data_IF_383430165707
#
_entry.id   IF_383430165707
#
_cell.length_a   1.000
_cell.length_b   1.000
_cell.length_c   1.000
_cell.angle_alpha   90.00
_cell.angle_beta   90.00
_cell.angle_gamma   90.00
#
_symmetry.space_group_name_H-M   'P 1'
#
loop_
_entity.id
_entity.type
_entity.pdbx_description
1 polymer ?
#
# COMPACT_ATOMS: atom_id res chain seq x y z
N UNK A 1 -11.75 9.29 43.57
CA UNK A 1 -11.24 8.03 42.16
C UNK A 1 -11.98 8.42 40.82
N UNK A 2 -11.29 9.27 40.43
CA UNK A 2 -11.12 10.07 38.82
C UNK A 2 -11.02 8.54 38.06
N UNK A 3 -12.49 7.82 37.46
CA UNK A 3 -12.53 7.29 36.88
C UNK A 3 -12.29 7.68 35.14
N UNK A 4 -11.36 7.74 34.52
CA UNK A 4 -10.96 8.04 32.69
C UNK A 4 -11.45 7.74 31.93
N UNK A 5 -13.08 8.08 31.91
CA UNK A 5 -14.04 7.82 30.85
C UNK A 5 -13.01 8.00 29.52
N UNK A 6 -13.14 6.97 28.98
CA UNK A 6 -12.38 6.76 27.23
C UNK A 6 -12.75 7.73 26.73
N UNK A 7 -11.53 8.91 26.21
CA UNK A 7 -11.35 10.04 25.58
C UNK A 7 -11.72 9.64 24.05
N UNK A 8 -13.16 9.29 24.21
CA UNK A 8 -13.60 8.92 22.56
C UNK A 8 -13.15 10.34 21.79
N UNK A 9 -12.79 9.93 20.86
CA UNK A 9 -12.94 10.91 19.37
C UNK A 9 -11.11 12.00 19.45
N UNK A 10 -10.96 11.64 18.18
CA UNK A 10 -9.26 12.33 18.04
C UNK A 10 -8.46 11.73 17.18
N UNK A 11 -7.25 12.35 17.65
CA UNK A 11 -5.96 11.74 17.05
C UNK A 11 -5.45 10.58 17.62
N UNK A 12 -6.10 9.88 18.53
CA UNK A 12 -5.60 9.21 19.96
C UNK A 12 -6.69 7.80 19.41
N UNK A 13 -7.63 7.84 18.90
CA UNK A 13 -8.93 7.16 18.09
C UNK A 13 -8.38 6.56 17.06
N UNK A 14 -8.74 5.23 15.85
CA UNK A 14 -8.48 4.69 15.05
C UNK A 14 -9.41 6.17 14.12
N UNK A 15 -9.06 6.10 12.62
CA UNK A 15 -7.87 5.56 12.20
C UNK A 15 -6.44 6.16 12.38
N UNK A 16 -6.19 7.36 13.15
CA UNK A 16 -5.19 8.14 13.45
C UNK A 16 -3.71 7.26 14.26
N UNK A 17 -4.40 6.71 15.32
CA UNK A 17 -3.90 5.28 16.35
C UNK A 17 -4.59 4.42 15.78
N UNK A 18 -3.49 3.26 15.67
CA UNK A 18 -3.71 1.92 15.41
C UNK A 18 -4.62 0.66 16.49
N UNK A 19 -5.36 0.30 16.44
CA UNK A 19 -5.59 -0.84 17.20
C UNK A 19 -4.95 -2.05 17.57
N UNK A 20 -4.24 -2.39 16.65
CA UNK A 20 -3.26 -3.68 16.30
C UNK A 20 -1.15 -3.04 16.08
N UNK A 21 -0.47 -3.89 16.83
CA UNK A 21 0.54 -3.92 17.23
C UNK A 21 1.68 -4.82 17.13
N UNK A 22 1.36 -5.77 16.30
CA UNK A 22 2.54 -6.76 15.65
C UNK A 22 2.35 -6.36 14.43
N UNK A 23 3.54 -5.83 14.27
CA UNK A 23 4.12 -5.35 12.51
C UNK A 23 4.10 -6.85 11.74
N UNK A 24 3.32 -6.46 10.41
CA UNK A 24 3.52 -7.28 9.56
C UNK A 24 3.85 -6.52 8.33
N UNK A 25 5.03 -6.87 7.27
CA UNK A 25 5.48 -6.63 6.28
C UNK A 25 5.04 -7.76 4.98
N UNK A 26 4.20 -7.46 3.50
CA UNK A 26 4.07 -8.45 3.28
C UNK A 26 5.07 -7.97 1.76
N UNK A 27 5.88 -8.32 1.49
CA UNK A 27 7.37 -8.59 0.28
C UNK A 27 6.40 -9.10 -0.98
N UNK A 28 6.04 -8.35 -2.10
CA UNK A 28 6.30 -9.16 -3.57
C UNK A 28 6.72 -8.77 -4.90
N UNK A 29 6.62 -9.13 -5.78
CA UNK A 29 7.60 -8.78 -7.17
C UNK A 29 6.60 -9.24 -8.40
N UNK A 30 6.43 -8.68 -9.21
CA UNK A 30 6.12 -8.68 -10.62
C UNK A 30 6.93 -8.14 -11.90
N UNK A 31 6.74 -8.99 -12.82
CA UNK A 31 7.32 -8.76 -13.99
C UNK A 31 6.21 -7.89 -14.64
N UNK A 32 6.70 -6.75 -15.45
CA UNK A 32 5.80 -5.89 -16.39
C UNK A 32 6.33 -5.90 -17.76
N UNK A 33 5.89 -6.04 -18.85
CA UNK A 33 5.80 -5.81 -19.92
C UNK A 33 5.95 -4.21 -20.44
N UNK A 34 6.66 -4.15 -21.27
CA UNK A 34 6.94 -2.68 -21.59
C UNK A 34 5.67 -2.24 -22.13
N UNK A 35 5.03 -1.19 -22.20
CA UNK A 35 3.60 -0.27 -22.84
C UNK A 35 2.58 -0.87 -22.06
N UNK A 36 2.34 -1.45 -20.90
CA UNK A 36 1.54 -2.40 -20.66
C UNK A 36 1.14 -1.97 -18.79
N UNK A 37 0.10 -2.09 -18.68
CA UNK A 37 -0.52 -2.15 -16.95
C UNK A 37 -0.65 -3.62 -16.68
N UNK A 38 0.04 -3.52 -15.85
CA UNK A 38 0.08 -5.38 -14.94
C UNK A 38 -0.35 -5.17 -13.30
N UNK A 39 -0.65 -5.74 -13.17
CA UNK A 39 -1.74 -6.29 -11.74
C UNK A 39 -0.89 -7.05 -10.70
N UNK A 40 -0.86 -6.61 -9.39
CA UNK A 40 -0.44 -7.61 -8.36
C UNK A 40 -1.76 -7.60 -7.22
N UNK A 41 -2.47 -8.88 -7.13
CA UNK A 41 -3.37 -9.00 -5.94
C UNK A 41 -3.28 -9.45 -5.00
N UNK A 42 -3.37 -9.32 -3.58
CA UNK A 42 -3.31 -9.49 -2.10
C UNK A 42 -4.67 -9.61 -1.44
N UNK A 43 -4.87 -10.72 -0.95
CA UNK A 43 -5.94 -10.57 -0.44
C UNK A 43 -5.90 -11.11 1.35
N UNK A 44 -6.16 -10.50 1.47
CA UNK A 44 -6.03 -10.64 3.61
C UNK A 44 -6.41 -11.54 4.56
N UNK A 45 -5.79 -12.26 4.78
CA UNK A 45 -5.69 -13.51 5.42
C UNK A 45 -6.18 -13.59 7.04
N UNK A 46 -5.93 -12.53 7.46
CA UNK A 46 -6.69 -11.92 8.81
C UNK A 46 -6.63 -10.70 8.99
N UNK A 47 -7.59 -9.99 9.98
CA UNK A 47 -7.91 -8.62 9.92
C UNK A 47 -6.57 -7.90 10.20
N UNK A 48 -6.40 -7.22 9.18
CA UNK A 48 -5.40 -5.95 9.96
C UNK A 48 -5.25 -4.61 9.35
N UNK A 49 -4.61 -3.53 9.72
CA UNK A 49 -4.33 -2.14 9.82
C UNK A 49 -3.80 -1.87 8.91
N UNK A 50 -3.53 -2.00 7.72
CA UNK A 50 -2.82 -1.31 6.71
C UNK A 50 -2.17 0.31 6.47
N UNK A 51 -0.77 0.66 6.52
CA UNK A 51 -0.76 1.94 6.53
C UNK A 51 0.52 2.37 5.65
N UNK A 52 1.41 1.83 4.72
CA UNK A 52 2.44 2.42 4.43
C UNK A 52 2.58 1.07 2.97
N UNK A 53 2.97 1.61 1.74
CA UNK A 53 3.67 0.63 0.89
C UNK A 53 5.45 1.18 0.33
N UNK A 54 6.10 0.23 -0.06
CA UNK A 54 7.23 0.66 -0.80
C UNK A 54 7.15 0.00 -2.15
N UNK A 55 7.79 0.71 -3.16
CA UNK A 55 7.75 0.37 -4.37
C UNK A 55 9.05 0.62 -5.37
N UNK A 56 9.51 -0.54 -5.57
CA UNK A 56 10.60 -0.42 -6.99
C UNK A 56 10.45 -1.00 -8.03
N UNK A 57 11.54 -0.23 -8.87
CA UNK A 57 11.47 -0.98 -10.27
C UNK A 57 13.17 -1.06 -10.74
N UNK A 58 13.18 -2.08 -11.52
CA UNK A 58 14.81 -2.31 -12.13
C UNK A 58 15.17 -1.60 -12.82
N UNK A 59 14.13 -0.53 -13.68
CA UNK A 59 14.30 0.39 -14.39
C UNK A 59 13.20 1.50 -14.47
N UNK A 60 13.86 2.78 -14.24
CA UNK A 60 13.31 4.04 -14.45
C UNK A 60 13.32 4.88 -15.54
N UNK A 61 11.40 4.97 -16.18
CA UNK A 61 10.97 5.90 -17.11
C UNK A 61 10.16 7.01 -17.10
N UNK A 62 10.53 8.18 -17.44
CA UNK A 62 9.64 9.47 -16.87
C UNK A 62 7.85 8.90 -16.87
N UNK A 63 7.25 8.68 -17.57
CA UNK A 63 6.00 8.34 -17.48
C UNK A 63 5.78 6.88 -16.56
N UNK A 64 6.11 6.29 -16.32
CA UNK A 64 6.21 4.92 -15.37
C UNK A 64 5.30 5.59 -13.86
N UNK A 65 4.49 4.42 -14.13
CA UNK A 65 3.07 5.02 -12.32
C UNK A 65 2.92 3.85 -11.85
N UNK A 66 2.59 4.01 -10.47
CA UNK A 66 1.79 2.85 -10.09
C UNK A 66 0.63 3.80 -8.96
N UNK A 67 -0.40 2.72 -9.31
CA UNK A 67 -2.00 2.89 -8.46
C UNK A 67 -2.03 1.67 -7.43
N UNK A 68 -2.74 2.15 -6.95
CA UNK A 68 -3.20 1.31 -5.29
C UNK A 68 -4.17 1.45 -5.26
N UNK A 69 -5.00 0.14 -4.79
CA UNK A 69 -6.41 -0.01 -4.98
C UNK A 69 -6.70 -0.41 -3.94
N UNK A 70 -7.73 -0.19 -2.70
CA UNK A 70 -7.92 -1.21 -1.49
C UNK A 70 -9.53 -1.30 -1.66
N UNK A 71 -10.24 -2.60 -1.60
CA UNK A 71 -11.73 -3.17 -1.99
C UNK A 71 -12.64 -1.75 -2.67
N UNK A 72 -11.54 -1.86 -4.02
CA UNK A 72 -12.07 -1.35 -4.99
C UNK A 72 -11.87 0.26 -4.62
N UNK A 73 -11.47 0.93 -4.22
CA UNK A 73 -11.54 2.36 -3.97
C UNK A 73 -9.36 2.47 -4.01
N UNK A 74 -9.89 3.84 -4.73
CA UNK A 74 -8.33 4.34 -5.46
C UNK A 74 -7.87 5.03 -4.32
N UNK A 75 -6.58 4.66 -3.68
CA UNK A 75 -6.15 5.16 -2.36
C UNK A 75 -4.59 5.86 -3.05
N UNK A 76 -4.02 5.30 -4.37
CA UNK A 76 -2.72 6.18 -4.69
C UNK A 76 -3.02 6.04 -6.19
N UNK A 77 -3.16 7.11 -6.92
CA UNK A 77 -3.74 7.59 -8.17
C UNK A 77 -2.18 8.44 -9.02
N UNK A 78 -1.78 6.92 -10.03
CA UNK A 78 -0.54 7.42 -10.61
C UNK A 78 0.52 7.75 -10.64
N UNK A 79 0.70 7.82 -9.32
CA UNK A 79 2.26 7.90 -8.79
C UNK A 79 2.83 7.88 -9.51
N UNK A 80 3.68 8.59 -10.02
CA UNK A 80 5.10 8.99 -11.07
C UNK A 80 5.99 8.19 -10.30
N UNK A 81 6.93 7.01 -10.72
CA UNK A 81 7.66 6.19 -10.19
C UNK A 81 9.06 7.01 -10.24
N UNK A 82 9.87 7.84 -9.24
CA UNK A 82 11.44 8.42 -9.43
C UNK A 82 12.23 7.46 -9.41
N UNK A 83 13.51 8.25 -10.02
CA UNK A 83 14.45 7.24 -9.93
C UNK A 83 15.59 6.98 -9.16
N UNK A 84 14.55 6.24 -7.71
CA UNK A 84 14.96 5.41 -6.83
C UNK A 84 13.90 4.81 -5.67
N UNK A 85 13.75 3.77 -5.52
CA UNK A 85 13.11 2.97 -4.39
C UNK A 85 12.03 3.68 -3.55
N UNK A 86 11.06 4.19 -3.61
CA UNK A 86 10.02 4.80 -2.92
C UNK A 86 8.83 3.77 -1.82
N UNK A 87 8.58 5.18 -1.11
CA UNK A 87 7.61 4.78 0.38
C UNK A 87 6.68 5.42 0.18
N UNK A 88 5.45 5.22 0.69
CA UNK A 88 4.03 6.48 1.02
C UNK A 88 4.05 5.60 2.37
N UNK A 89 3.80 6.50 3.36
CA UNK A 89 3.36 6.10 4.61
C UNK A 89 1.97 6.94 4.66
N UNK A 90 0.67 6.41 4.58
CA UNK A 90 -0.56 6.95 4.92
C UNK A 90 -0.72 7.97 5.95
N UNK A 91 -1.58 8.59 6.16
CA UNK A 91 -1.86 9.49 7.40
C UNK A 91 -3.08 8.58 8.50
N UNK A 92 -2.98 7.54 7.90
CA UNK A 92 -4.27 6.89 8.81
C UNK A 92 -4.13 5.04 8.46
N UNK A 93 -4.01 4.86 9.64
CA UNK A 93 -4.21 3.23 9.96
C UNK A 93 -5.48 2.68 9.32
N UNK A 94 -5.59 1.95 7.85
CA UNK A 94 -6.57 1.91 7.11
C UNK A 94 -7.14 0.11 7.91
N UNK A 95 -8.21 0.17 8.18
CA UNK A 95 -8.74 -1.11 9.20
C UNK A 95 -9.36 -2.07 8.05
N UNK A 96 -8.53 -2.63 7.82
CA UNK A 96 -9.50 -3.90 6.74
C UNK A 96 -9.65 -5.19 7.24
N UNK A 97 -10.43 -5.60 6.86
CA UNK A 97 -11.14 -7.69 7.18
C UNK A 97 -10.62 -8.32 7.07
N UNK A 98 -10.40 -9.71 7.41
CA UNK A 98 -9.86 -10.17 6.74
C UNK A 98 -11.04 -10.83 5.10
N UNK A 99 -9.92 -11.12 4.04
CA UNK A 99 -10.75 -11.37 2.98
C UNK A 99 -10.99 -9.65 1.62
N UNK A 100 -10.31 -8.70 2.40
CA UNK A 100 -10.07 -7.21 1.99
C UNK A 100 -8.75 -7.43 0.75
N UNK A 101 -9.25 -6.77 -0.49
CA UNK A 101 -7.83 -7.33 -1.46
C UNK A 101 -7.69 -5.73 -1.35
N UNK A 102 -6.19 -5.77 -1.56
CA UNK A 102 -5.25 -5.27 -2.33
C UNK A 102 -4.47 -5.10 -3.30
N UNK A 103 -4.88 -3.86 -4.56
CA UNK A 103 -4.23 -4.17 -5.55
C UNK A 103 -3.32 -2.94 -6.00
N UNK A 104 -2.04 -3.47 -6.54
CA UNK A 104 -1.09 -2.91 -6.68
C UNK A 104 -1.28 -3.22 -8.37
N UNK A 105 -1.29 -2.07 -9.04
CA UNK A 105 -1.20 -1.35 -10.43
C UNK A 105 -0.10 -1.05 -10.81
N UNK A 106 1.07 -1.52 -12.18
CA UNK A 106 2.30 -1.16 -12.55
C UNK A 106 1.57 -0.55 -14.15
N UNK A 107 1.84 0.78 -14.27
CA UNK A 107 1.81 1.06 -15.23
C UNK A 107 3.34 1.18 -16.31
N UNK A 108 3.63 0.14 -17.01
CA UNK A 108 4.71 0.36 -17.36
C UNK A 108 4.43 1.05 -19.12
N UNK A 109 4.92 2.61 -18.77
CA UNK A 109 4.27 3.64 -19.93
C UNK A 109 6.35 3.56 -20.84
N UNK A 110 7.18 3.23 -20.38
CA UNK A 110 8.28 3.06 -21.26
C UNK A 110 8.67 1.87 -22.01
N UNK A 111 9.75 1.41 -22.29
CA UNK A 111 9.70 0.88 -24.20
C UNK A 111 10.81 -0.36 -23.42
N UNK A 112 10.98 -0.57 -22.24
CA UNK A 112 11.66 -1.56 -21.33
C UNK A 112 10.83 -2.34 -20.45
N UNK A 113 11.12 -3.58 -20.97
CA UNK A 113 10.69 -4.74 -19.68
C UNK A 113 11.46 -4.33 -18.18
N UNK A 114 10.04 -4.79 -16.93
CA UNK A 114 10.82 -3.89 -16.14
C UNK A 114 10.47 -5.49 -14.67
N UNK A 115 11.42 -5.23 -13.88
CA UNK A 115 10.97 -6.14 -12.40
C UNK A 115 10.29 -5.15 -11.49
N UNK A 116 9.34 -5.06 -11.29
CA UNK A 116 8.73 -4.25 -9.81
C UNK A 116 8.57 -4.93 -8.42
N UNK A 117 9.20 -4.45 -7.68
CA UNK A 117 8.96 -5.14 -6.25
C UNK A 117 8.24 -4.25 -5.25
N UNK A 118 7.66 -4.55 -4.27
CA UNK A 118 6.76 -4.03 -3.66
C UNK A 118 6.66 -4.42 -2.00
N UNK A 119 6.88 -3.73 -0.93
CA UNK A 119 6.72 -4.04 0.20
C UNK A 119 5.14 -3.36 0.46
N UNK A 120 4.24 -4.07 1.44
CA UNK A 120 2.93 -3.59 1.94
C UNK A 120 2.94 -3.67 3.37
N UNK A 121 2.86 -2.80 3.95
CA UNK A 121 3.47 -2.57 5.53
C UNK A 121 1.85 -2.35 6.12
N UNK A 122 1.37 -3.42 7.14
CA UNK A 122 0.54 -3.22 8.48
C UNK A 122 0.84 -3.77 9.61
N UNK A 123 -0.16 -3.35 10.52
CA UNK A 123 -0.15 -3.82 11.85
C UNK A 123 -1.57 -4.97 12.48
N UNK A 124 -1.06 -5.99 12.87
CA UNK A 124 -1.26 -7.68 12.97
C UNK A 124 -1.99 -7.49 14.33
#
# INVERSE_FOLDING_TARGET
MFQTTYLAGGRLDAPFYPTRSTPYIKGDAMYSTAANVDTLEYTLPTDMEFHAISVSSSIYEIDDKWSLIVNGTTICEDIYTKDLPEGISLMSYMQLAAGSKIVFQFHNQGILDKQVWIALQFLK
#
